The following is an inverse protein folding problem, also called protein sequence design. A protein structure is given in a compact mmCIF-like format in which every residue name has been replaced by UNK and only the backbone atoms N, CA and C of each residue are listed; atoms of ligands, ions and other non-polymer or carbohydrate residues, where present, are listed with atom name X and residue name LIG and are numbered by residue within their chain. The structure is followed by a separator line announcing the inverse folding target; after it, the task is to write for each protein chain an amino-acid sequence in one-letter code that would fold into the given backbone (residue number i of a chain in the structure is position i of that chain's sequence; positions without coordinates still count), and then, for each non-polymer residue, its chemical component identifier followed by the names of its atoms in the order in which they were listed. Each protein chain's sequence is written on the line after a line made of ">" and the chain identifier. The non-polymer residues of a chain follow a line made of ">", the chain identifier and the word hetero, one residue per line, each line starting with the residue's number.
data_IF_417498995883
#
_entry.id   IF_417498995883
#
_cell.length_a   1.000
_cell.length_b   1.000
_cell.length_c   1.000
_cell.angle_alpha   90.00
_cell.angle_beta   90.00
_cell.angle_gamma   90.00
#
_symmetry.space_group_name_H-M   'P 1'
#
loop_
_entity.id
_entity.type
_entity.pdbx_description
1 polymer ?
#
# COMPACT_ATOMS: atom_id res chain seq x y z
N UNK A 1 32.66 35.08 34.18
CA UNK A 1 33.79 35.16 34.01
C UNK A 1 34.18 36.36 35.38
N UNK A 2 35.33 36.02 36.13
CA UNK A 2 35.34 37.07 37.56
C UNK A 2 36.58 38.05 37.25
N UNK A 3 37.31 38.13 35.57
CA UNK A 3 38.39 39.15 35.26
C UNK A 3 38.21 38.42 33.83
N UNK A 4 37.97 40.25 33.25
CA UNK A 4 38.24 40.43 31.61
C UNK A 4 39.57 40.73 31.28
N UNK A 5 40.46 40.83 30.13
CA UNK A 5 41.21 41.09 29.30
C UNK A 5 41.74 43.02 30.32
N UNK A 6 40.49 43.59 30.03
CA UNK A 6 41.11 44.91 30.25
C UNK A 6 41.14 45.05 31.87
N UNK A 7 40.68 44.06 32.85
CA UNK A 7 41.05 43.88 34.28
C UNK A 7 42.58 43.59 34.27
N UNK A 8 42.90 42.68 33.95
CA UNK A 8 44.18 42.40 34.09
C UNK A 8 45.25 43.54 33.53
N UNK A 9 45.08 43.98 32.82
CA UNK A 9 45.77 45.41 31.77
C UNK A 9 45.74 46.85 32.68
N UNK A 10 44.72 46.98 33.70
CA UNK A 10 44.44 47.87 34.87
C UNK A 10 44.61 47.26 36.29
N UNK A 11 45.56 46.17 36.13
CA UNK A 11 45.82 45.38 37.66
C UNK A 11 47.05 46.21 38.15
N UNK A 12 46.94 47.26 38.99
CA UNK A 12 47.72 47.82 39.63
C UNK A 12 48.29 46.54 41.08
N UNK A 13 49.22 46.61 41.58
CA UNK A 13 50.39 45.99 42.47
C UNK A 13 50.85 47.14 43.57
N UNK A 14 50.89 47.43 45.22
CA UNK A 14 50.66 47.75 45.95
C UNK A 14 52.34 47.34 45.82
N UNK A 15 53.12 48.55 46.31
CA UNK A 15 54.84 48.76 45.90
C UNK A 15 55.54 47.21 47.48
N UNK A 16 56.13 47.13 46.95
CA UNK A 16 56.87 45.95 48.12
C UNK A 16 57.75 46.86 48.71
N UNK A 17 57.98 46.76 50.16
CA UNK A 17 59.34 47.44 50.77
C UNK A 17 60.29 46.52 50.83
N UNK A 18 60.22 45.50 51.05
CA UNK A 18 61.58 44.47 50.64
C UNK A 18 61.48 43.15 49.98
N UNK A 19 62.88 43.49 48.71
CA UNK A 19 62.80 41.92 48.16
C UNK A 19 61.25 41.87 47.02
N UNK A 20 60.84 43.07 45.95
CA UNK A 20 59.60 42.94 45.32
C UNK A 20 60.12 42.21 43.95
N UNK A 21 59.10 42.07 43.05
CA UNK A 21 59.11 41.39 41.83
C UNK A 21 59.72 43.30 40.89
N UNK A 22 60.32 43.10 39.61
CA UNK A 22 60.53 44.36 39.03
C UNK A 22 59.65 44.89 38.12
N UNK A 23 58.75 45.41 38.07
CA UNK A 23 57.85 46.76 37.95
C UNK A 23 57.59 46.32 36.18
N UNK A 24 58.54 46.63 35.50
CA UNK A 24 58.84 46.39 34.18
C UNK A 24 58.58 45.25 33.52
N UNK A 25 59.05 44.07 34.55
CA UNK A 25 59.14 42.35 34.15
C UNK A 25 57.79 42.19 34.28
N UNK A 26 57.18 42.56 35.30
CA UNK A 26 56.06 41.88 35.67
C UNK A 26 54.90 42.70 34.75
N UNK A 27 55.37 43.79 34.33
CA UNK A 27 54.05 44.72 33.42
C UNK A 27 54.25 43.93 32.09
N UNK A 28 54.88 43.44 31.52
CA UNK A 28 55.24 43.09 30.37
C UNK A 28 54.76 41.53 30.51
N UNK A 29 54.67 41.06 31.15
CA UNK A 29 54.27 39.38 32.01
C UNK A 29 52.92 39.93 32.05
N UNK A 30 51.91 41.09 32.47
CA UNK A 30 50.49 41.50 32.35
C UNK A 30 50.07 41.41 30.83
N UNK A 31 51.02 42.30 30.03
CA UNK A 31 50.58 42.15 28.94
C UNK A 31 50.41 41.19 27.91
N UNK A 32 51.46 40.41 28.01
CA UNK A 32 51.28 39.07 27.61
C UNK A 32 49.97 38.26 28.07
N UNK A 33 49.93 37.34 29.24
CA UNK A 33 48.80 37.37 29.56
C UNK A 33 47.84 37.83 29.24
N UNK A 34 47.10 38.91 29.44
CA UNK A 34 46.26 40.13 29.05
C UNK A 34 45.57 39.47 27.27
N UNK A 35 46.92 39.98 26.46
CA UNK A 35 46.73 39.19 25.24
C UNK A 35 45.89 37.75 24.64
N UNK A 36 46.86 37.11 25.48
CA UNK A 36 46.65 35.38 25.42
C UNK A 36 45.10 35.09 26.00
N UNK A 37 44.73 35.53 27.11
CA UNK A 37 43.54 35.66 27.49
C UNK A 37 42.08 36.34 26.73
N UNK A 38 42.59 37.40 26.18
CA UNK A 38 41.65 38.11 25.24
C UNK A 38 41.20 36.83 24.05
N UNK A 39 42.65 36.88 23.55
CA UNK A 39 42.61 35.16 22.15
C UNK A 39 41.67 33.97 22.79
N UNK A 40 41.85 33.62 23.85
CA UNK A 40 40.94 32.33 24.47
C UNK A 40 39.50 32.61 24.88
N UNK A 41 39.59 34.16 25.12
CA UNK A 41 37.92 34.30 25.15
C UNK A 41 37.45 34.66 24.03
N UNK A 42 37.92 35.00 22.92
CA UNK A 42 37.68 35.17 21.57
C UNK A 42 37.23 33.42 20.92
N UNK A 43 37.88 32.77 21.13
CA UNK A 43 37.53 31.21 20.82
C UNK A 43 36.70 30.63 21.89
N UNK A 44 36.36 30.88 22.76
CA UNK A 44 35.81 30.18 23.94
C UNK A 44 34.35 30.80 23.60
N UNK A 45 34.32 31.99 23.01
CA UNK A 45 32.61 32.44 22.32
C UNK A 45 32.49 31.88 21.18
N UNK A 46 33.69 31.46 19.96
CA UNK A 46 33.22 31.44 18.43
C UNK A 46 32.88 29.56 19.03
N UNK A 47 33.91 29.09 19.49
CA UNK A 47 33.36 27.59 19.78
C UNK A 47 32.03 27.31 20.72
N UNK A 48 31.68 28.72 21.47
CA UNK A 48 30.38 28.45 22.13
C UNK A 48 29.22 28.42 21.44
N UNK A 49 29.62 29.10 20.40
CA UNK A 49 28.44 29.27 19.21
C UNK A 49 28.25 28.64 17.85
N UNK A 50 29.29 27.89 18.23
CA UNK A 50 29.53 26.59 17.06
C UNK A 50 28.65 25.53 17.60
N UNK A 51 29.05 24.83 19.01
CA UNK A 51 28.08 24.26 19.48
C UNK A 51 26.73 24.53 19.97
N UNK A 52 26.18 25.51 19.70
CA UNK A 52 25.03 25.96 19.64
C UNK A 52 24.61 25.30 18.62
N UNK A 53 24.87 26.06 17.71
CA UNK A 53 25.07 25.84 16.32
C UNK A 53 24.65 24.08 15.41
N UNK A 54 25.17 23.85 16.36
CA UNK A 54 25.44 22.67 15.77
C UNK A 54 24.53 21.22 17.01
N UNK A 55 24.49 22.30 17.95
CA UNK A 55 23.01 21.34 18.95
C UNK A 55 21.51 21.83 18.00
N UNK A 56 21.69 22.68 17.46
CA UNK A 56 20.45 23.12 16.86
C UNK A 56 20.15 22.29 15.65
N UNK A 57 21.22 21.89 14.89
CA UNK A 57 21.38 21.22 13.94
C UNK A 57 20.87 19.62 14.11
N UNK A 58 21.61 19.12 15.26
CA UNK A 58 20.97 17.33 15.35
C UNK A 58 19.75 17.74 16.13
N UNK A 59 19.38 18.61 16.63
CA UNK A 59 17.56 19.04 16.78
C UNK A 59 16.94 18.45 15.80
N UNK A 60 17.22 19.41 14.18
CA UNK A 60 16.75 19.30 13.48
C UNK A 60 16.47 17.86 12.89
N UNK A 61 17.75 17.46 12.52
CA UNK A 61 18.02 16.28 12.45
C UNK A 61 17.00 15.07 12.90
N UNK A 62 17.20 15.35 14.70
CA UNK A 62 16.61 14.36 15.09
C UNK A 62 15.19 14.03 14.62
N UNK A 63 14.43 15.48 14.64
CA UNK A 63 12.83 15.55 14.17
C UNK A 63 12.62 15.01 13.06
N UNK A 64 13.86 14.98 11.77
CA UNK A 64 13.33 15.08 10.51
C UNK A 64 13.52 12.71 10.64
N UNK A 65 14.05 12.31 11.19
CA UNK A 65 14.20 11.23 11.47
C UNK A 65 12.88 10.57 12.37
N UNK A 66 12.61 11.16 13.31
CA UNK A 66 11.23 10.76 13.82
C UNK A 66 10.10 11.16 12.72
N UNK A 67 9.80 11.87 11.79
CA UNK A 67 9.47 12.18 10.97
C UNK A 67 8.93 11.26 9.50
N UNK A 68 10.23 10.62 9.23
CA UNK A 68 10.95 9.65 8.04
C UNK A 68 10.19 8.70 8.74
N UNK A 69 10.83 8.17 9.72
CA UNK A 69 10.36 6.94 10.88
C UNK A 69 8.72 6.66 10.22
N UNK A 70 8.08 7.56 11.26
CA UNK A 70 6.63 7.74 11.18
C UNK A 70 6.23 7.61 9.69
N UNK A 71 6.06 8.58 8.93
CA UNK A 71 6.11 8.13 7.28
C UNK A 71 6.05 6.65 6.73
N UNK A 72 7.26 5.74 7.00
CA UNK A 72 7.76 4.91 6.89
C UNK A 72 7.05 3.59 7.03
N UNK A 73 6.70 3.38 8.69
CA UNK A 73 5.51 3.08 9.15
C UNK A 73 4.27 3.49 8.77
N UNK A 74 3.68 4.11 8.22
CA UNK A 74 2.42 4.66 8.23
C UNK A 74 2.20 3.98 6.49
N UNK A 75 3.31 4.32 5.44
CA UNK A 75 3.61 3.65 4.14
C UNK A 75 3.32 2.27 4.50
N UNK A 76 3.66 1.78 5.43
CA UNK A 76 3.67 0.09 5.09
C UNK A 76 2.14 -0.69 5.70
N UNK A 77 2.11 0.38 7.15
CA UNK A 77 0.62 -0.32 7.16
C UNK A 77 -0.18 0.07 6.17
N UNK A 78 -0.52 1.26 5.29
CA UNK A 78 -1.21 1.48 3.88
C UNK A 78 -0.84 0.56 2.88
N UNK A 79 -0.13 0.01 2.80
CA UNK A 79 0.55 -1.00 1.72
C UNK A 79 -0.18 -2.44 2.79
N UNK A 80 -0.26 -2.45 3.38
CA UNK A 80 -0.33 -4.03 4.08
C UNK A 80 -2.41 -3.82 4.24
N UNK A 81 -2.56 -3.14 4.53
CA UNK A 81 -4.05 -2.63 4.07
C UNK A 81 -4.94 -3.19 2.77
N UNK A 82 -3.90 -1.90 1.91
CA UNK A 82 -4.27 -2.47 0.28
C UNK A 82 -4.06 -3.22 -0.74
N UNK A 83 -3.31 -4.60 0.39
CA UNK A 83 -2.79 -5.74 -0.11
C UNK A 83 -4.00 -6.94 0.49
N UNK A 84 -4.60 -6.65 1.61
CA UNK A 84 -5.66 -7.11 2.76
C UNK A 84 -6.66 -7.06 2.20
N UNK A 85 -7.38 -5.39 1.31
CA UNK A 85 -8.38 -5.37 0.48
C UNK A 85 -8.37 -5.85 -0.58
N UNK A 86 -7.38 -5.71 -1.41
CA UNK A 86 -7.52 -6.44 -2.68
C UNK A 86 -7.38 -7.83 -3.11
N UNK A 87 -6.95 -9.03 -1.91
CA UNK A 87 -7.21 -10.18 -1.42
C UNK A 87 -8.17 -10.61 -1.20
N UNK A 88 -9.29 -9.31 -0.68
CA UNK A 88 -10.78 -9.65 -0.07
C UNK A 88 -11.11 -10.02 -1.54
N UNK A 89 -11.37 -8.84 -1.89
CA UNK A 89 -11.96 -8.12 -3.09
C UNK A 89 -12.05 -9.40 -4.40
N UNK A 90 -10.54 -9.99 -4.39
CA UNK A 90 -10.21 -11.41 -5.38
C UNK A 90 -11.37 -12.48 -4.98
N UNK A 91 -10.96 -12.58 -3.52
CA UNK A 91 -12.00 -13.91 -3.24
C UNK A 91 -13.25 -13.38 -3.41
N UNK A 92 -13.93 -12.07 -3.30
CA UNK A 92 -15.38 -11.88 -3.62
C UNK A 92 -15.26 -12.43 -5.10
N UNK A 93 -14.90 -11.43 -6.26
CA UNK A 93 -14.92 -11.82 -7.14
C UNK A 93 -14.87 -13.33 -7.84
N UNK A 94 -13.66 -13.82 -7.07
CA UNK A 94 -13.78 -15.43 -7.19
C UNK A 94 -15.10 -16.53 -7.26
N UNK A 95 -15.44 -15.64 -5.72
CA UNK A 95 -16.95 -16.78 -5.06
C UNK A 95 -17.78 -16.41 -6.43
N UNK A 96 -18.23 -14.70 -6.86
CA UNK A 96 -19.31 -14.89 -7.57
C UNK A 96 -19.04 -15.12 -8.54
N UNK A 97 -18.03 -15.24 -10.01
CA UNK A 97 -17.75 -15.90 -10.79
C UNK A 97 -17.95 -17.43 -10.61
N UNK A 98 -17.87 -18.03 -9.65
CA UNK A 98 -17.93 -19.21 -9.71
C UNK A 98 -19.33 -19.83 -9.45
N UNK A 99 -20.52 -18.70 -8.18
CA UNK A 99 -21.33 -19.13 -8.50
C UNK A 99 -22.05 -19.04 -9.87
N UNK A 100 -21.83 -17.62 -10.70
CA UNK A 100 -22.43 -17.27 -11.91
C UNK A 100 -21.89 -18.65 -12.80
N UNK A 101 -20.49 -19.16 -12.84
CA UNK A 101 -20.82 -20.11 -13.68
C UNK A 101 -21.59 -21.71 -13.76
N UNK A 102 -22.05 -21.83 -11.91
CA UNK A 102 -22.75 -22.55 -11.63
C UNK A 102 -24.20 -22.41 -12.22
N UNK A 103 -24.45 -21.26 -12.11
CA UNK A 103 -26.19 -21.06 -12.55
C UNK A 103 -26.58 -20.85 -14.16
N UNK A 104 -25.29 -20.76 -14.62
CA UNK A 104 -24.84 -20.83 -15.95
C UNK A 104 -25.06 -22.31 -16.36
N UNK A 105 -24.22 -23.01 -15.62
CA UNK A 105 -24.10 -24.66 -16.34
C UNK A 105 -25.51 -25.43 -15.34
N UNK A 106 -26.03 -24.91 -15.01
CA UNK A 106 -27.45 -25.81 -14.43
C UNK A 106 -28.67 -24.94 -15.44
N UNK A 107 -28.32 -23.67 -15.75
CA UNK A 107 -29.58 -23.39 -16.66
C UNK A 107 -29.27 -24.20 -18.52
N UNK A 108 -28.02 -24.24 -18.55
CA UNK A 108 -27.64 -25.08 -19.73
C UNK A 108 -28.55 -26.33 -19.59
N UNK A 109 -28.20 -26.98 -18.77
CA UNK A 109 -28.09 -28.68 -18.38
C UNK A 109 -29.67 -28.74 -18.09
N UNK A 110 -30.38 -27.80 -17.68
CA UNK A 110 -32.15 -27.76 -17.61
C UNK A 110 -32.58 -27.60 -19.60
N UNK A 111 -31.81 -26.42 -20.21
CA UNK A 111 -32.32 -26.52 -21.52
C UNK A 111 -32.11 -27.69 -22.10
N UNK A 112 -31.17 -28.46 -22.00
CA UNK A 112 -30.77 -30.07 -22.62
C UNK A 112 -31.93 -30.72 -22.46
N UNK A 113 -32.23 -30.83 -21.28
CA UNK A 113 -33.42 -31.77 -20.16
C UNK A 113 -34.49 -31.46 -21.50
N UNK A 114 -35.26 -30.57 -21.24
CA UNK A 114 -36.46 -30.25 -22.12
C UNK A 114 -36.25 -30.19 -23.87
N UNK A 115 -35.17 -30.08 -24.04
CA UNK A 115 -34.88 -30.15 -25.83
C UNK A 115 -35.04 -31.66 -25.96
N UNK A 116 -34.17 -32.64 -24.92
CA UNK A 116 -34.49 -33.99 -25.10
C UNK A 116 -35.94 -34.68 -24.80
N UNK A 117 -36.76 -34.17 -24.03
CA UNK A 117 -37.95 -34.61 -23.75
C UNK A 117 -38.31 -34.12 -24.86
N UNK A 118 -38.78 -32.68 -25.29
CA UNK A 118 -39.40 -31.82 -26.70
C UNK A 118 -39.01 -33.55 -27.98
N UNK A 119 -37.82 -33.81 -28.00
CA UNK A 119 -37.11 -34.62 -29.30
C UNK A 119 -37.80 -35.99 -28.98
N UNK A 120 -37.93 -36.17 -27.68
CA UNK A 120 -38.69 -37.84 -27.48
C UNK A 120 -40.45 -37.58 -27.43
N UNK A 121 -40.84 -36.85 -27.07
CA UNK A 121 -42.07 -36.24 -27.32
C UNK A 121 -42.68 -36.12 -29.13
N UNK A 122 -41.92 -35.57 -29.93
CA UNK A 122 -41.86 -35.31 -31.12
C UNK A 122 -42.06 -36.73 -32.32
N UNK A 123 -40.90 -37.40 -31.79
CA UNK A 123 -40.36 -38.33 -32.55
C UNK A 123 -42.05 -39.49 -32.04
N UNK A 124 -42.21 -39.55 -30.77
CA UNK A 124 -43.53 -40.18 -30.78
C UNK A 124 -44.96 -40.05 -31.46
N UNK A 125 -45.05 -38.34 -31.46
CA UNK A 125 -46.08 -38.14 -31.70
C UNK A 125 -45.84 -38.57 -33.67
N UNK A 126 -44.76 -38.46 -34.52
CA UNK A 126 -44.62 -39.03 -35.97
C UNK A 126 -44.58 -40.58 -35.92
N UNK A 127 -44.28 -41.19 -35.62
CA UNK A 127 -44.91 -42.54 -35.16
C UNK A 127 -46.31 -42.96 -34.74
N UNK A 128 -46.87 -41.86 -33.70
CA UNK A 128 -48.22 -42.15 -33.98
C UNK A 128 -49.13 -41.90 -35.27
N UNK A 129 -48.61 -40.76 -35.63
CA UNK A 129 -48.84 -40.64 -37.18
C UNK A 129 -49.14 -41.25 -38.23
N UNK A 130 -47.36 -41.90 -38.10
CA UNK A 130 -47.24 -42.73 -39.64
C UNK A 130 -48.08 -44.01 -39.33
N UNK A 131 -48.60 -44.39 -37.92
CA UNK A 131 -49.13 -45.81 -37.76
C UNK A 131 -50.70 -45.20 -38.10
N UNK A 132 -51.47 -44.51 -37.83
CA UNK A 132 -53.08 -43.90 -37.97
C UNK A 132 -52.77 -43.44 -39.38
N UNK A 133 -51.92 -43.20 -40.17
CA UNK A 133 -52.36 -42.57 -41.44
C UNK A 133 -51.98 -43.89 -42.26
N UNK A 134 -51.37 -44.57 -41.82
CA UNK A 134 -50.81 -45.86 -42.63
C UNK A 134 -52.36 -47.23 -42.64
N UNK A 135 -52.59 -46.99 -41.36
CA UNK A 135 -53.71 -47.82 -40.81
C UNK A 135 -55.20 -47.26 -41.54
N UNK A 136 -55.40 -46.12 -41.91
CA UNK A 136 -56.52 -45.17 -42.42
C UNK A 136 -56.07 -45.83 -43.87
N UNK A 137 -54.98 -45.36 -44.63
CA UNK A 137 -54.79 -45.83 -46.16
C UNK A 137 -54.96 -47.55 -46.53
N UNK A 138 -54.83 -48.21 -45.63
CA UNK A 138 -55.03 -49.63 -45.76
C UNK A 138 -56.21 -49.62 -45.54
N UNK A 139 -56.98 -49.34 -44.82
CA UNK A 139 -58.41 -49.28 -44.40
C UNK A 139 -59.21 -48.78 -45.83
N UNK A 140 -58.99 -46.91 -46.19
CA UNK A 140 -59.47 -47.30 -47.88
C UNK A 140 -59.29 -48.11 -48.94
N UNK A 141 -57.92 -48.60 -49.16
CA UNK A 141 -57.22 -49.80 -50.18
C UNK A 141 -58.29 -51.02 -49.94
N UNK A 142 -58.27 -51.31 -49.00
CA UNK A 142 -59.26 -52.64 -48.75
C UNK A 142 -60.84 -52.21 -49.04
N UNK A 143 -61.37 -50.89 -48.44
CA UNK A 143 -62.51 -51.01 -49.48
C UNK A 143 -62.65 -50.34 -50.52
N UNK A 144 -61.29 -50.29 -51.50
CA UNK A 144 -61.29 -49.83 -52.72
C UNK A 144 -61.61 -51.03 -53.48
N UNK A 145 -60.61 -52.31 -53.12
CA UNK A 145 -60.33 -53.82 -53.36
C UNK A 145 -62.06 -54.43 -53.41
N UNK A 146 -63.02 -53.88 -52.06
CA UNK A 146 -64.17 -54.63 -52.09
C UNK A 146 -65.44 -54.15 -53.11
N UNK A 147 -65.05 -52.85 -53.28
CA UNK A 147 -66.30 -52.40 -54.11
C UNK A 147 -65.84 -52.77 -55.79
N UNK A 148 -64.22 -52.94 -56.22
CA UNK A 148 -63.94 -53.50 -57.45
C UNK A 148 -64.59 -54.98 -57.63
N UNK A 149 -64.08 -55.42 -56.55
CA UNK A 149 -64.55 -57.12 -57.15
C UNK A 149 -65.94 -57.23 -57.02
N UNK A 150 -66.84 -56.69 -56.46
CA UNK A 150 -68.67 -56.62 -56.18
C UNK A 150 -69.00 -55.82 -57.48
N UNK A 151 -68.18 -55.05 -58.43
CA UNK A 151 -68.69 -54.63 -60.08
C UNK A 151 -68.07 -55.71 -60.76
N UNK A 152 -67.08 -57.03 -60.31
CA UNK A 152 -66.71 -57.71 -61.43
C UNK A 152 -67.66 -59.20 -61.03
N UNK A 153 -68.31 -59.42 -60.47
CA UNK A 153 -69.02 -60.85 -60.22
C UNK A 153 -70.82 -60.43 -61.35
#
# INVERSE_FOLDING_TARGET
>A
MRLAPLDIYNKEFPQAVIAGYRKPDVDAFLEEVARDYEALTRENIELRQQVEEMGKRLADYARLEESIRKALVMAQSTADEARASARREGELMLQEARQEAARIQEAAREQVRREEEESIRLRQQRERFILEFGGLLRTYLAALEHATKADSE
#
